data_IF_477992876716
#
_entry.id   IF_477992876716
#
_cell.length_a   1.000
_cell.length_b   1.000
_cell.length_c   1.000
_cell.angle_alpha   90.00
_cell.angle_beta   90.00
_cell.angle_gamma   90.00
#
_symmetry.space_group_name_H-M   'P 1'
#
loop_
_entity.id
_entity.type
_entity.pdbx_description
1 polymer ?
#
# COMPACT_ATOMS: atom_id res chain seq x y z
N UNK A 1 60.24 22.54 -9.81
CA UNK A 1 59.44 21.50 -8.97
C UNK A 1 58.46 22.28 -8.35
N UNK A 2 58.74 22.94 -7.42
CA UNK A 2 56.96 23.74 -7.19
C UNK A 2 55.56 23.64 -7.69
N UNK A 3 56.04 24.26 -8.66
CA UNK A 3 55.09 24.42 -10.23
C UNK A 3 54.50 23.21 -10.54
N UNK A 4 55.44 22.54 -10.43
CA UNK A 4 54.79 20.69 -10.67
C UNK A 4 53.77 20.16 -9.39
N UNK A 5 53.89 20.16 -8.18
CA UNK A 5 53.77 19.77 -6.89
C UNK A 5 52.39 20.65 -7.12
N UNK A 6 52.08 22.02 -6.93
CA UNK A 6 51.26 22.97 -7.39
C UNK A 6 50.14 22.36 -8.02
N UNK A 7 50.50 21.94 -9.00
CA UNK A 7 49.78 21.75 -10.25
C UNK A 7 49.00 20.19 -10.00
N UNK A 8 49.56 19.29 -9.30
CA UNK A 8 48.90 18.24 -8.62
C UNK A 8 48.30 18.09 -7.67
N UNK A 9 48.84 18.91 -6.73
CA UNK A 9 47.49 19.04 -5.36
C UNK A 9 46.25 19.75 -5.92
N UNK A 10 46.71 21.15 -7.04
CA UNK A 10 45.17 21.54 -7.13
C UNK A 10 44.37 20.32 -8.33
N UNK A 11 44.92 19.48 -8.80
CA UNK A 11 44.21 18.35 -9.55
C UNK A 11 43.67 17.30 -8.82
N UNK A 12 44.69 17.05 -7.71
CA UNK A 12 43.80 16.08 -6.50
C UNK A 12 42.78 16.70 -5.86
N UNK A 13 42.78 17.88 -5.41
CA UNK A 13 41.67 18.91 -4.79
C UNK A 13 40.30 19.23 -5.61
N UNK A 14 40.60 19.42 -6.99
CA UNK A 14 39.30 19.40 -7.58
C UNK A 14 38.64 18.04 -7.65
N UNK A 15 39.27 16.78 -7.95
CA UNK A 15 39.17 15.05 -8.16
C UNK A 15 38.09 14.89 -6.85
N UNK A 16 39.00 15.05 -5.88
CA UNK A 16 38.50 15.07 -4.21
C UNK A 16 37.37 15.59 -4.07
N UNK A 17 36.96 16.83 -4.77
CA UNK A 17 36.03 18.00 -3.86
C UNK A 17 34.88 17.61 -5.34
N UNK A 18 35.08 17.39 -6.37
CA UNK A 18 34.21 16.18 -7.31
C UNK A 18 33.24 15.01 -7.02
N UNK A 19 34.19 14.38 -6.28
CA UNK A 19 34.39 12.89 -5.73
C UNK A 19 32.96 13.08 -4.50
N UNK A 20 33.41 13.87 -3.80
CA UNK A 20 32.65 14.58 -2.64
C UNK A 20 31.61 14.68 -2.84
N UNK A 21 31.21 16.26 -3.60
CA UNK A 21 30.05 16.87 -4.06
C UNK A 21 29.38 15.71 -4.67
N UNK A 22 29.71 14.76 -5.57
CA UNK A 22 29.00 14.34 -6.44
C UNK A 22 28.57 13.00 -5.57
N UNK A 23 29.03 12.35 -4.39
CA UNK A 23 28.39 11.38 -3.67
C UNK A 23 27.11 11.88 -2.79
N UNK A 24 27.61 13.65 -2.26
CA UNK A 24 26.73 13.81 -1.38
C UNK A 24 25.48 14.31 -1.89
N UNK A 25 25.57 14.88 -3.30
CA UNK A 25 24.54 14.95 -4.13
C UNK A 25 23.44 13.96 -4.42
N UNK A 26 24.34 13.12 -4.49
CA UNK A 26 23.32 11.70 -4.63
C UNK A 26 22.32 11.09 -3.83
N UNK A 27 23.58 11.15 -2.87
CA UNK A 27 22.62 10.86 -0.92
C UNK A 27 21.80 11.13 -0.69
N UNK A 28 21.67 12.94 -0.82
CA UNK A 28 20.85 13.97 -0.70
C UNK A 28 19.61 13.32 -1.66
N UNK A 29 19.78 13.41 -3.07
CA UNK A 29 18.31 12.81 -3.97
C UNK A 29 17.86 11.88 -3.57
N UNK A 30 18.69 10.47 -3.16
CA UNK A 30 18.50 9.66 -2.96
C UNK A 30 17.26 9.23 -1.47
N UNK A 31 17.59 10.27 -0.32
CA UNK A 31 17.46 10.43 0.83
C UNK A 31 15.82 11.33 0.43
N UNK A 32 15.86 12.23 -0.80
CA UNK A 32 14.10 13.06 -1.36
C UNK A 32 13.21 12.16 -2.23
N UNK A 33 14.00 11.22 -2.95
CA UNK A 33 13.32 10.27 -3.72
C UNK A 33 12.48 9.43 -2.19
N UNK A 34 13.21 8.74 -1.17
CA UNK A 34 12.88 8.01 -0.53
C UNK A 34 11.34 8.83 0.01
N UNK A 35 11.69 10.25 0.72
CA UNK A 35 10.69 10.80 1.28
C UNK A 35 9.71 11.44 0.30
N UNK A 36 9.72 11.39 -0.50
CA UNK A 36 8.33 12.03 -1.51
C UNK A 36 7.85 10.26 -1.66
N UNK A 37 8.50 9.04 -1.70
CA UNK A 37 7.26 7.84 -1.72
C UNK A 37 6.98 7.81 -0.38
N UNK A 38 7.40 7.76 0.45
CA UNK A 38 6.95 7.32 1.94
C UNK A 38 5.49 8.51 1.95
N UNK A 39 5.94 9.62 1.29
CA UNK A 39 4.55 10.86 2.29
C UNK A 39 3.29 10.24 0.72
N UNK A 40 3.88 10.16 -0.41
CA UNK A 40 2.63 9.64 -1.03
C UNK A 40 2.05 8.58 -0.82
N UNK A 41 2.95 7.03 -0.04
CA UNK A 41 2.24 6.08 0.47
C UNK A 41 1.49 6.53 1.43
N UNK A 42 1.84 7.07 2.38
CA UNK A 42 0.90 7.43 3.73
C UNK A 42 -0.06 8.37 3.50
N UNK A 43 0.17 9.38 2.23
CA UNK A 43 -1.65 9.93 1.72
C UNK A 43 -2.30 8.38 1.85
N UNK A 44 -1.94 7.51 0.76
CA UNK A 44 -3.10 6.62 0.44
C UNK A 44 -3.24 5.55 1.55
N UNK A 45 -2.77 5.10 2.15
CA UNK A 45 -2.76 4.62 3.40
C UNK A 45 -3.61 5.65 4.46
N UNK A 46 -3.23 6.74 4.60
CA UNK A 46 -4.39 7.57 5.29
C UNK A 46 -5.73 7.56 4.63
N UNK A 47 -5.94 7.49 3.55
CA UNK A 47 -7.13 7.74 2.63
C UNK A 47 -8.02 6.43 2.85
N UNK A 48 -7.34 5.32 2.87
CA UNK A 48 -7.67 3.81 3.37
C UNK A 48 -8.41 3.85 4.90
N UNK A 49 -7.58 4.34 6.15
CA UNK A 49 -7.59 4.54 7.09
C UNK A 49 -9.29 5.21 7.42
N UNK A 50 -9.48 6.31 6.87
CA UNK A 50 -10.42 7.09 6.72
C UNK A 50 -11.41 6.67 6.42
N UNK A 51 -11.58 5.40 5.73
CA UNK A 51 -12.82 4.84 5.40
C UNK A 51 -13.21 3.67 6.32
N UNK A 52 -11.82 3.77 6.80
CA UNK A 52 -12.78 1.74 8.16
C UNK A 52 -13.98 2.22 9.05
N UNK A 53 -14.32 3.65 9.59
CA UNK A 53 -15.22 4.08 10.77
C UNK A 53 -16.50 3.03 9.60
N UNK A 54 -15.93 3.86 8.18
CA UNK A 54 -17.81 3.77 6.93
C UNK A 54 -17.49 2.36 7.01
N UNK A 55 -16.60 1.56 6.68
CA UNK A 55 -16.52 -0.25 6.79
C UNK A 55 -17.05 -0.81 7.59
N UNK A 56 -16.69 -0.42 9.29
CA UNK A 56 -17.02 -1.26 10.33
C UNK A 56 -18.51 -1.29 10.05
N UNK A 57 -19.28 -0.07 10.12
CA UNK A 57 -20.36 0.45 10.11
C UNK A 57 -21.60 -0.18 9.38
N UNK A 58 -20.92 -0.57 8.17
CA UNK A 58 -21.47 -1.51 7.33
C UNK A 58 -21.40 -2.80 7.67
N UNK A 59 -20.46 -3.54 8.03
CA UNK A 59 -19.97 -4.27 8.50
C UNK A 59 -20.92 -4.68 9.63
N UNK A 60 -21.25 -3.78 10.42
CA UNK A 60 -22.27 -4.27 11.32
C UNK A 60 -23.79 -4.79 11.31
N UNK A 61 -23.92 -3.50 10.28
CA UNK A 61 -25.67 -3.76 10.00
C UNK A 61 -25.80 -5.00 9.06
N UNK A 62 -24.61 -5.21 8.33
CA UNK A 62 -24.64 -6.55 7.43
C UNK A 62 -24.97 -7.51 8.48
N UNK A 63 -23.87 -7.55 9.54
CA UNK A 63 -24.01 -8.80 10.48
C UNK A 63 -25.34 -9.05 11.10
N UNK A 64 -26.38 -7.65 11.76
CA UNK A 64 -27.66 -7.78 12.16
C UNK A 64 -28.38 -8.46 10.79
N UNK A 65 -28.60 -7.76 9.74
CA UNK A 65 -29.39 -8.48 9.20
C UNK A 65 -29.27 -9.84 8.67
N UNK A 66 -28.09 -10.02 8.39
CA UNK A 66 -27.76 -11.60 8.56
C UNK A 66 -28.43 -12.01 9.97
N UNK A 67 -28.40 -11.78 11.09
CA UNK A 67 -28.47 -12.12 12.37
C UNK A 67 -30.75 -12.35 12.04
N UNK A 68 -30.84 -11.11 11.58
CA UNK A 68 -32.73 -11.47 11.18
C UNK A 68 -33.17 -12.28 10.37
N UNK A 69 -32.25 -13.05 9.65
CA UNK A 69 -32.71 -13.93 7.82
C UNK A 69 -32.93 -12.61 7.31
N UNK A 70 -32.38 -11.31 6.78
CA UNK A 70 -32.91 -10.65 5.92
C UNK A 70 -31.90 -10.84 4.77
N UNK A 71 -32.20 -10.14 3.47
CA UNK A 71 -31.63 -10.58 2.36
C UNK A 71 -30.18 -9.27 2.57
N UNK A 72 -29.34 -10.05 2.75
CA UNK A 72 -27.83 -8.75 2.39
C UNK A 72 -27.85 -8.30 0.61
N UNK A 73 -28.43 -7.55 0.39
CA UNK A 73 -27.95 -6.79 -0.86
C UNK A 73 -26.96 -6.07 -1.11
N UNK A 74 -25.68 -7.01 -1.35
CA UNK A 74 -24.17 -6.47 -1.74
C UNK A 74 -24.15 -6.11 -3.11
N UNK A 75 -23.75 -4.76 -3.29
CA UNK A 75 -23.72 -4.39 -4.72
C UNK A 75 -22.42 -5.04 -5.14
N UNK A 76 -22.30 -5.55 -6.04
CA UNK A 76 -20.58 -5.86 -6.83
C UNK A 76 -20.37 -4.26 -7.12
N UNK A 77 -18.88 -3.62 -6.62
CA UNK A 77 -18.39 -2.65 -7.09
C UNK A 77 -16.93 -3.43 -7.71
N UNK A 78 -15.89 -3.06 -8.95
CA UNK A 78 -14.97 -3.61 -9.51
C UNK A 78 -14.45 -2.74 -8.02
N UNK A 79 -13.02 -3.49 -7.06
CA UNK A 79 -11.97 -3.76 -6.14
C UNK A 79 -11.56 -2.82 -6.90
N UNK A 80 -11.50 -1.43 -6.28
CA UNK A 80 -10.42 -0.30 -6.01
C UNK A 80 -9.16 -0.90 -5.79
N UNK A 81 -7.86 -0.53 -6.67
CA UNK A 81 -7.55 -0.73 -6.68
C UNK A 81 -6.34 0.50 -5.95
N UNK A 82 -4.89 0.08 -5.45
CA UNK A 82 -4.13 1.07 -4.31
C UNK A 82 -3.01 1.45 -5.82
N UNK A 83 -3.50 2.75 -6.61
CA UNK A 83 -2.49 3.40 -7.56
C UNK A 83 -1.59 3.78 -7.78
N UNK A 84 -1.18 4.10 -6.21
CA UNK A 84 0.34 4.73 -5.96
C UNK A 84 0.78 3.80 -5.16
N UNK A 85 0.25 2.37 -4.59
CA UNK A 85 1.55 1.39 -4.31
C UNK A 85 1.71 0.60 -5.29
N UNK A 86 1.05 0.32 -6.17
CA UNK A 86 0.67 -0.40 -7.69
C UNK A 86 1.68 -0.06 -8.23
N UNK A 87 2.00 1.63 -8.67
CA UNK A 87 2.79 2.00 -9.48
C UNK A 87 4.30 2.27 -8.89
N UNK A 88 4.58 2.48 -7.66
CA UNK A 88 5.69 2.41 -6.66
C UNK A 88 6.24 0.66 -6.41
N UNK A 89 5.21 -0.04 -6.86
CA UNK A 89 5.94 -1.50 -5.90
C UNK A 89 7.38 -2.02 -6.12
N UNK A 90 7.66 -1.91 -7.49
CA UNK A 90 9.20 -1.97 -7.21
C UNK A 90 10.31 -1.28 -6.30
N UNK A 91 10.40 0.17 -5.85
CA UNK A 91 11.08 1.21 -5.44
C UNK A 91 10.29 1.13 -3.70
N UNK A 92 9.54 -0.02 -3.37
CA UNK A 92 9.54 0.01 -2.28
C UNK A 92 10.73 -0.15 -0.74
N UNK A 93 11.69 -0.93 -1.60
CA UNK A 93 12.86 -0.89 -0.97
C UNK A 93 13.75 0.17 -0.62
N UNK A 94 13.39 1.82 -1.23
CA UNK A 94 14.31 2.64 -1.03
C UNK A 94 13.96 3.27 0.29
N UNK A 95 12.98 2.87 0.97
CA UNK A 95 12.14 2.92 2.16
C UNK A 95 13.03 2.67 3.59
N UNK A 96 14.02 1.69 3.07
CA UNK A 96 14.92 0.45 4.14
C UNK A 96 13.87 -0.30 4.33
N UNK A 97 14.40 -1.53 5.09
CA UNK A 97 13.93 -2.83 5.53
C UNK A 97 12.86 -2.98 6.21
N UNK A 98 12.68 -2.50 7.46
CA UNK A 98 11.14 -2.25 8.03
C UNK A 98 9.87 -1.37 7.70
N UNK A 99 10.36 -0.14 6.93
CA UNK A 99 9.18 -0.06 6.09
C UNK A 99 8.84 -0.10 4.69
N UNK A 100 9.65 -1.08 4.24
CA UNK A 100 9.37 -1.86 3.33
C UNK A 100 8.48 -2.89 3.42
N UNK A 101 8.96 -3.91 4.57
CA UNK A 101 8.16 -4.29 4.86
C UNK A 101 6.39 -4.59 5.88
N UNK A 102 6.60 -3.19 6.11
CA UNK A 102 5.44 -2.68 6.61
C UNK A 102 4.43 -2.47 6.17
N UNK A 103 5.11 -1.30 4.65
CA UNK A 103 4.04 -1.57 3.82
C UNK A 103 3.63 -2.17 2.95
N UNK A 104 4.42 -3.87 2.51
CA UNK A 104 4.23 -4.61 1.59
C UNK A 104 2.97 -5.39 2.38
N UNK A 105 3.44 -5.78 3.52
CA UNK A 105 2.43 -6.12 4.80
C UNK A 105 0.93 -5.73 4.74
N UNK A 106 0.54 -4.50 5.05
CA UNK A 106 -0.38 -3.28 5.16
C UNK A 106 -1.30 -3.67 3.90
N UNK A 107 -0.72 -3.35 2.41
CA UNK A 107 -1.00 -3.10 1.00
C UNK A 107 -1.67 -4.73 0.97
N UNK A 108 -0.76 -5.46 1.08
CA UNK A 108 -2.00 -7.57 1.43
C UNK A 108 -3.12 -7.29 1.97
N UNK A 109 -2.73 -7.12 3.33
CA UNK A 109 -3.85 -7.07 4.65
C UNK A 109 -4.91 -6.10 3.58
N UNK A 110 -5.38 -5.22 3.04
CA UNK A 110 -5.63 -4.30 2.34
C UNK A 110 -6.41 -5.10 0.79
N UNK A 111 -6.04 -6.09 0.08
CA UNK A 111 -5.79 -6.70 -1.09
C UNK A 111 -6.64 -7.57 -0.53
N UNK A 112 -6.46 -8.41 0.19
CA UNK A 112 -7.03 -9.72 0.69
C UNK A 112 -8.51 -9.27 1.23
N UNK A 113 -8.55 -8.21 2.05
CA UNK A 113 -9.54 -7.72 2.82
C UNK A 113 -10.66 -7.70 0.94
N UNK A 114 -10.55 -6.63 0.43
CA UNK A 114 -11.24 -6.77 -1.11
C UNK A 114 -11.54 -7.83 -2.01
N UNK A 115 -10.55 -8.88 -1.83
CA UNK A 115 -10.72 -10.00 -2.42
C UNK A 115 -12.22 -10.19 -1.96
N UNK A 116 -12.04 -10.68 -0.49
CA UNK A 116 -13.07 -11.42 0.52
C UNK A 116 -14.06 -10.74 0.06
N UNK A 117 -14.77 -9.29 0.29
CA UNK A 117 -15.71 -8.70 0.56
C UNK A 117 -16.16 -9.15 -1.42
N UNK A 118 -15.61 -9.01 -2.17
CA UNK A 118 -15.83 -9.42 -3.82
C UNK A 118 -16.20 -10.46 -3.70
N UNK A 119 -16.22 -11.62 -3.16
CA UNK A 119 -16.60 -13.01 -3.00
C UNK A 119 -17.84 -13.31 -2.83
N UNK A 120 -17.80 -11.86 -1.36
CA UNK A 120 -18.93 -12.29 -0.55
C UNK A 120 -20.26 -11.39 -1.18
N UNK A 121 -19.64 -10.65 -1.90
CA UNK A 121 -20.98 -9.85 -2.82
C UNK A 121 -21.35 -10.32 -3.91
N UNK A 122 -20.87 -11.57 -4.79
CA UNK A 122 -20.72 -12.51 -5.40
C UNK A 122 -21.67 -13.43 -5.33
N UNK A 123 -21.49 -14.26 -3.97
CA UNK A 123 -22.66 -15.08 -3.15
C UNK A 123 -23.41 -14.50 -2.77
N UNK A 124 -23.67 -13.64 -2.41
CA UNK A 124 -25.02 -12.63 -2.43
C UNK A 124 -26.25 -12.85 -2.95
N UNK A 125 -25.38 -12.75 -3.96
CA UNK A 125 -26.55 -12.55 -5.54
C UNK A 125 -26.84 -13.89 -6.01
N UNK A 126 -25.87 -15.26 -5.71
CA UNK A 126 -25.90 -16.59 -6.10
C UNK A 126 -26.76 -17.51 -5.21
N UNK A 127 -27.44 -16.82 -4.09
CA UNK A 127 -28.74 -17.45 -3.02
C UNK A 127 -30.11 -16.78 -3.60
N UNK A 128 -30.63 -17.20 -4.66
CA UNK A 128 -32.26 -17.33 -5.30
C UNK A 128 -32.70 -18.66 -4.18
N UNK A 129 -34.01 -17.55 -3.55
CA UNK A 129 -35.31 -17.73 -2.71
C UNK A 129 -34.74 -19.06 -1.85
N UNK A 130 -34.81 -18.82 -0.26
CA UNK A 130 -35.00 -20.00 0.61
C UNK A 130 -35.18 -21.61 0.03
N UNK A 131 -33.86 -22.00 0.27
CA UNK A 131 -33.81 -24.01 0.57
C UNK A 131 -34.33 -23.58 1.88
N UNK A 132 -35.29 -24.89 2.29
CA UNK A 132 -35.54 -25.26 3.60
C UNK A 132 -34.66 -25.57 4.05
N UNK A 133 -34.54 -25.14 5.20
CA UNK A 133 -33.35 -25.76 6.62
C UNK A 133 -34.41 -27.05 6.29
N UNK A 134 -32.93 -28.13 6.56
CA UNK A 134 -32.49 -29.31 7.17
C UNK A 134 -33.46 -29.90 7.92
N UNK A 135 -34.75 -29.92 8.13
CA UNK A 135 -35.45 -30.51 9.27
C UNK A 135 -35.71 -31.95 8.46
N UNK A 136 -35.54 -32.95 9.33
CA UNK A 136 -35.31 -34.23 8.82
C UNK A 136 -34.51 -34.96 7.90
N UNK A 137 -33.46 -35.42 8.77
CA UNK A 137 -33.10 -37.01 8.59
C UNK A 137 -33.64 -37.46 9.90
N UNK A 138 -33.70 -38.81 9.97
CA UNK A 138 -34.38 -39.41 11.32
C UNK A 138 -33.21 -39.83 11.80
#
# INVERSE_FOLDING_TARGET
MADVSATVIGFAGVLAGGYFNNFFAEDYKRFRDSQALAGALAGELKSHGEAIPLLKNMLTLLHGRAKTGGELSLREMPAPGSPIFEANAESIGKLGPELANGVAYVYEQIRAFRVVMSMLARQSKRLPNGEPRLSRMK
#
